data_IF_091547428095
#
_entry.id   IF_091547428095
#
_cell.length_a   1.000
_cell.length_b   1.000
_cell.length_c   1.000
_cell.angle_alpha   90.00
_cell.angle_beta   90.00
_cell.angle_gamma   90.00
#
_symmetry.space_group_name_H-M   'P 1'
#
loop_
_entity.id
_entity.type
_entity.pdbx_description
1 polymer ?
#
# COMPACT_ATOMS: atom_id res chain seq x y z
N UNK A 1 21.16 -20.87 -24.29
CA UNK A 1 20.76 -19.68 -24.27
C UNK A 1 19.21 -19.44 -23.05
N UNK A 2 19.53 -19.97 -21.57
CA UNK A 2 18.37 -19.39 -21.12
C UNK A 2 18.67 -17.93 -20.27
N UNK A 3 17.87 -17.13 -20.52
CA UNK A 3 18.22 -15.70 -20.40
C UNK A 3 17.41 -15.45 -18.50
N UNK A 4 18.26 -15.48 -17.52
CA UNK A 4 17.93 -14.75 -16.32
C UNK A 4 16.96 -13.73 -16.33
N UNK A 5 15.80 -13.63 -15.76
CA UNK A 5 15.37 -12.45 -16.20
C UNK A 5 14.88 -12.16 -14.18
N UNK A 6 15.54 -11.07 -13.65
CA UNK A 6 15.28 -10.74 -12.40
C UNK A 6 13.87 -10.02 -12.53
N UNK A 7 12.56 -10.33 -11.54
CA UNK A 7 11.77 -10.29 -11.46
C UNK A 7 11.54 -9.28 -10.01
N UNK A 8 10.96 -8.28 -10.33
CA UNK A 8 10.71 -7.43 -8.59
C UNK A 8 9.46 -7.99 -8.53
N UNK A 9 9.34 -8.39 -7.07
CA UNK A 9 7.98 -8.95 -6.61
C UNK A 9 6.54 -8.14 -7.47
N UNK A 10 6.32 -6.67 -7.41
CA UNK A 10 4.99 -6.30 -7.88
C UNK A 10 5.02 -6.23 -9.28
N UNK A 11 5.75 -6.70 -10.29
CA UNK A 11 5.84 -6.84 -11.41
C UNK A 11 5.56 -8.16 -11.94
N UNK A 12 5.47 -9.76 -10.75
CA UNK A 12 5.47 -10.63 -11.22
C UNK A 12 3.65 -10.99 -11.48
N UNK A 13 3.16 -10.00 -11.09
CA UNK A 13 1.54 -10.09 -11.44
C UNK A 13 1.31 -9.49 -13.11
N UNK A 14 2.02 -8.91 -13.46
CA UNK A 14 2.29 -8.54 -15.36
C UNK A 14 3.00 -9.28 -15.41
N UNK A 15 4.09 -10.35 -15.18
CA UNK A 15 4.66 -11.52 -16.12
C UNK A 15 4.08 -12.11 -16.72
N UNK A 16 4.09 -12.70 -17.82
CA UNK A 16 3.52 -13.72 -18.94
C UNK A 16 4.72 -15.25 -18.62
N UNK A 17 3.41 -16.25 -17.35
CA UNK A 17 3.78 -16.97 -17.00
C UNK A 17 4.58 -18.16 -18.19
N UNK A 18 4.14 -17.69 -19.32
CA UNK A 18 4.77 -19.43 -20.13
C UNK A 18 6.58 -18.60 -20.42
N UNK A 19 6.68 -17.12 -19.97
CA UNK A 19 8.49 -17.13 -20.30
C UNK A 19 9.05 -17.12 -18.72
N UNK A 20 8.28 -17.85 -17.89
CA UNK A 20 9.08 -18.00 -16.50
C UNK A 20 8.94 -19.25 -16.38
N UNK A 21 10.19 -20.04 -16.18
CA UNK A 21 10.74 -21.25 -15.66
C UNK A 21 11.08 -21.99 -14.10
N UNK A 22 11.51 -20.38 -13.68
CA UNK A 22 11.81 -21.06 -12.09
C UNK A 22 11.76 -19.12 -11.29
N UNK A 23 11.47 -19.55 -10.19
CA UNK A 23 11.36 -17.99 -9.55
C UNK A 23 12.38 -17.77 -8.28
N UNK A 24 13.23 -16.90 -7.97
CA UNK A 24 13.96 -16.84 -7.35
C UNK A 24 13.42 -16.03 -6.08
N UNK A 25 12.55 -15.63 -4.50
CA UNK A 25 11.91 -14.65 -4.25
C UNK A 25 12.49 -14.21 -2.89
N UNK A 26 12.90 -13.08 -2.79
CA UNK A 26 13.63 -12.49 -2.21
C UNK A 26 12.44 -12.14 -0.50
N UNK A 27 12.77 -12.89 0.40
CA UNK A 27 11.92 -12.48 0.95
C UNK A 27 12.53 -11.82 2.31
N UNK A 28 11.83 -10.83 3.00
CA UNK A 28 12.56 -10.09 4.39
C UNK A 28 11.32 -9.83 5.26
N UNK A 29 11.66 -9.61 6.66
CA UNK A 29 10.67 -9.90 7.35
C UNK A 29 10.06 -8.59 7.63
N UNK A 30 8.76 -7.82 7.54
CA UNK A 30 8.10 -7.07 7.25
C UNK A 30 8.15 -5.93 7.72
N UNK A 31 9.00 -6.17 9.32
CA UNK A 31 9.38 -4.89 9.78
C UNK A 31 10.50 -4.24 9.15
N UNK A 32 11.40 -4.95 8.47
CA UNK A 32 12.69 -4.50 8.29
C UNK A 32 11.87 -3.93 6.75
N UNK A 33 11.38 -4.15 6.02
CA UNK A 33 10.55 -3.65 4.88
C UNK A 33 10.33 -2.52 5.40
N UNK A 34 9.17 -2.20 6.24
CA UNK A 34 8.97 -0.63 5.98
C UNK A 34 9.66 0.16 6.83
N UNK A 35 10.95 0.02 7.82
CA UNK A 35 11.68 0.76 7.86
C UNK A 35 12.62 1.09 6.38
N UNK A 36 12.73 0.23 5.92
CA UNK A 36 13.98 0.56 4.19
C UNK A 36 13.29 1.39 3.37
N UNK A 37 11.83 1.35 3.35
CA UNK A 37 11.30 2.13 2.49
C UNK A 37 11.40 3.87 3.01
N UNK A 38 11.10 3.74 4.28
CA UNK A 38 11.63 5.21 4.77
C UNK A 38 12.36 5.99 4.28
N UNK A 39 13.49 5.11 4.48
CA UNK A 39 15.13 5.91 3.77
C UNK A 39 14.77 6.46 2.26
N UNK A 40 14.15 5.95 1.38
CA UNK A 40 13.60 5.95 -0.12
C UNK A 40 13.35 7.48 -0.24
N UNK A 41 12.65 8.31 0.98
CA UNK A 41 11.63 9.46 0.52
C UNK A 41 11.20 9.63 -0.22
N UNK A 42 10.08 9.30 -0.81
CA UNK A 42 9.17 9.35 -1.99
C UNK A 42 8.51 10.56 -0.89
N UNK A 43 8.79 11.35 -1.88
CA UNK A 43 8.01 12.86 -1.60
C UNK A 43 6.90 13.14 -2.61
N UNK A 44 5.79 12.92 -2.43
CA UNK A 44 4.55 13.04 -2.64
C UNK A 44 3.32 14.18 -2.71
N UNK A 45 4.33 15.11 -2.48
CA UNK A 45 3.08 16.53 -2.01
C UNK A 45 3.93 17.79 -2.01
N UNK A 46 3.41 19.02 -2.92
CA UNK A 46 4.24 20.16 -2.50
C UNK A 46 3.22 21.02 -2.29
N UNK A 47 3.57 22.10 -1.84
CA UNK A 47 3.12 23.45 -1.19
C UNK A 47 2.79 24.42 -3.02
N UNK A 48 1.65 25.51 -2.57
CA UNK A 48 0.71 26.43 -3.74
C UNK A 48 2.32 27.16 -4.15
N UNK A 49 3.91 27.10 -3.80
CA UNK A 49 4.46 27.29 -4.41
C UNK A 49 5.35 26.55 -5.52
N UNK A 50 5.17 25.13 -5.55
CA UNK A 50 5.74 23.71 -5.84
C UNK A 50 6.27 22.91 -4.62
N UNK A 51 6.75 24.06 -3.91
CA UNK A 51 8.06 23.47 -3.37
C UNK A 51 7.55 21.91 -2.12
N UNK A 52 8.38 20.99 -2.10
CA UNK A 52 8.28 19.70 -2.28
C UNK A 52 7.96 20.06 0.02
N UNK A 53 6.49 19.84 0.06
CA UNK A 53 5.95 19.94 1.61
C UNK A 53 6.82 18.58 2.53
N UNK A 54 7.57 19.03 3.19
CA UNK A 54 8.26 17.61 4.33
C UNK A 54 6.93 17.20 5.19
N UNK A 55 5.91 16.25 4.33
CA UNK A 55 4.76 15.59 5.43
C UNK A 55 5.47 14.71 5.91
N UNK A 56 6.83 14.17 6.33
CA UNK A 56 7.42 13.14 6.81
C UNK A 56 7.02 12.51 8.04
N UNK A 57 6.56 13.63 9.16
CA UNK A 57 6.65 12.73 10.25
C UNK A 57 5.20 12.34 10.49
N UNK A 58 4.39 13.20 9.77
CA UNK A 58 2.77 12.75 10.01
C UNK A 58 2.52 11.79 8.78
N UNK A 59 3.50 11.69 7.76
CA UNK A 59 2.98 10.75 6.32
C UNK A 59 3.65 9.68 6.15
N UNK A 60 4.67 9.38 7.66
CA UNK A 60 5.73 8.49 8.05
C UNK A 60 4.83 7.21 8.61
N UNK A 61 3.61 6.92 8.04
CA UNK A 61 3.12 5.55 8.10
C UNK A 61 3.54 4.54 7.58
N UNK A 62 4.34 3.84 8.83
CA UNK A 62 5.22 2.70 8.79
C UNK A 62 3.89 1.56 8.54
N UNK A 63 3.30 1.73 7.46
CA UNK A 63 2.38 -0.01 7.37
C UNK A 63 2.96 -0.80 6.35
N UNK A 64 2.74 -2.24 7.51
CA UNK A 64 3.19 -3.43 6.93
C UNK A 64 2.19 -3.15 4.89
N UNK A 65 1.40 -2.52 4.79
CA UNK A 65 0.36 -2.94 4.04
C UNK A 65 0.62 -3.23 2.33
N UNK A 66 2.11 -2.47 2.29
CA UNK A 66 2.38 -3.49 0.55
C UNK A 66 3.09 -4.69 0.67
N UNK A 67 3.56 -4.76 1.89
CA UNK A 67 3.83 -6.02 2.03
C UNK A 67 3.04 -7.25 2.36
N UNK A 68 2.04 -6.71 3.03
CA UNK A 68 0.70 -7.78 2.86
C UNK A 68 0.41 -7.55 1.27
N UNK A 69 0.08 -7.07 0.35
CA UNK A 69 -1.10 -7.05 -0.42
C UNK A 69 -0.03 -7.32 -1.17
N UNK A 70 1.86 -7.14 -1.50
CA UNK A 70 2.51 -7.89 -2.10
C UNK A 70 2.40 -9.45 -1.89
N UNK A 71 2.91 -9.95 -1.37
CA UNK A 71 2.84 -11.26 -0.69
C UNK A 71 1.56 -11.73 -1.00
N UNK A 72 0.38 -11.29 -0.64
CA UNK A 72 -0.83 -11.77 -1.15
C UNK A 72 -0.81 -11.94 -2.57
N UNK A 73 -0.62 -10.70 -3.55
CA UNK A 73 -0.46 -10.78 -4.65
C UNK A 73 0.11 -12.58 -5.61
N UNK A 74 1.16 -12.56 -4.81
CA UNK A 74 2.59 -13.45 -4.97
C UNK A 74 2.02 -14.88 -4.69
N UNK A 75 1.08 -14.72 -3.72
CA UNK A 75 0.53 -16.45 -3.25
C UNK A 75 -0.71 -17.04 -4.12
N UNK A 76 -0.97 -15.52 -4.87
CA UNK A 76 -2.49 -15.73 -5.58
C UNK A 76 -1.88 -16.23 -6.86
N UNK A 77 -0.98 -15.84 -7.78
CA UNK A 77 -0.28 -16.03 -8.69
C UNK A 77 0.79 -17.24 -8.34
N UNK A 78 1.42 -17.89 -7.32
CA UNK A 78 1.64 -18.93 -7.51
C UNK A 78 0.68 -20.28 -7.21
N UNK A 79 -0.32 -19.96 -6.43
CA UNK A 79 -1.33 -20.76 -6.67
C UNK A 79 -2.31 -20.74 -8.19
N UNK A 80 -2.36 -19.92 -8.59
CA UNK A 80 -2.49 -20.00 -10.52
C UNK A 80 -2.01 -20.58 -11.17
N UNK A 81 -0.26 -21.02 -11.00
CA UNK A 81 1.01 -21.98 -12.11
C UNK A 81 1.77 -22.44 -10.63
N UNK A 82 0.98 -23.74 -10.29
CA UNK A 82 1.71 -24.41 -9.32
C UNK A 82 2.76 -24.73 -10.04
N UNK A 83 2.77 -25.73 -11.25
CA UNK A 83 3.93 -26.17 -11.84
C UNK A 83 5.40 -25.09 -11.97
N UNK A 84 5.19 -24.13 -11.48
CA UNK A 84 6.59 -22.54 -11.90
C UNK A 84 7.05 -23.30 -10.41
N UNK A 85 8.18 -23.64 -10.12
CA UNK A 85 8.80 -23.87 -9.01
C UNK A 85 9.85 -22.40 -8.20
N UNK A 86 9.46 -22.14 -6.95
CA UNK A 86 10.10 -20.61 -6.53
C UNK A 86 11.22 -21.37 -5.66
N UNK A 87 12.12 -20.46 -5.16
CA UNK A 87 13.25 -20.89 -3.96
C UNK A 87 12.81 -19.59 -3.51
N UNK A 88 12.80 -19.78 -2.12
CA UNK A 88 12.39 -18.42 -1.36
C UNK A 88 13.78 -18.42 -0.57
N UNK A 89 14.46 -17.09 -0.59
CA UNK A 89 15.61 -16.86 -0.08
C UNK A 89 15.66 -15.66 0.56
N UNK A 90 16.09 -15.70 2.04
CA UNK A 90 15.61 -14.95 3.08
C UNK A 90 16.86 -13.83 3.06
N UNK A 91 16.27 -12.32 3.03
CA UNK A 91 17.66 -11.46 3.13
C UNK A 91 18.54 -11.46 4.16
N UNK A 92 17.96 -12.10 5.44
CA UNK A 92 18.97 -11.93 6.55
C UNK A 92 19.74 -13.19 6.58
N UNK A 93 19.45 -14.32 5.79
CA UNK A 93 20.41 -15.58 5.80
C UNK A 93 21.58 -15.16 4.47
N UNK A 94 20.60 -14.27 3.65
CA UNK A 94 21.87 -14.24 2.16
C UNK A 94 23.13 -13.04 3.21
N UNK A 95 22.57 -12.31 3.64
CA UNK A 95 23.67 -11.36 4.44
C UNK A 95 24.52 -12.37 5.61
N UNK A 96 24.01 -13.12 6.30
CA UNK A 96 24.72 -13.89 7.33
C UNK A 96 25.64 -15.03 6.89
N UNK A 97 25.05 -15.93 6.24
CA UNK A 97 25.30 -17.16 5.19
C UNK A 97 25.23 -16.71 3.71
N UNK A 98 25.98 -15.77 2.86
CA UNK A 98 26.06 -15.88 1.67
C UNK A 98 26.26 -16.75 1.29
N UNK A 99 27.90 -17.96 1.08
CA UNK A 99 28.06 -18.70 0.55
C UNK A 99 26.67 -20.34 0.37
N UNK A 100 26.65 -20.42 1.65
CA UNK A 100 25.27 -21.23 1.49
C UNK A 100 23.89 -21.07 1.04
N UNK A 101 23.65 -19.56 0.99
CA UNK A 101 22.36 -18.77 -0.25
C UNK A 101 22.74 -19.35 -1.83
N UNK A 102 23.73 -18.82 -1.43
CA UNK A 102 24.43 -18.97 -3.22
C UNK A 102 24.66 -20.44 -3.94
N UNK A 103 24.95 -21.60 -2.62
CA UNK A 103 25.05 -23.13 -3.05
C UNK A 103 23.36 -23.21 -3.30
N UNK A 104 22.45 -22.68 -2.32
CA UNK A 104 21.12 -23.23 -2.69
C UNK A 104 20.70 -22.77 -4.14
N UNK A 105 21.16 -21.48 -4.16
CA UNK A 105 20.83 -20.59 -5.40
C UNK A 105 21.50 -21.73 -6.81
N UNK A 106 22.14 -21.80 -6.54
CA UNK A 106 22.86 -23.25 -7.68
C UNK A 106 22.23 -24.02 -8.20
N UNK A 107 21.92 -24.78 -7.05
CA UNK A 107 21.28 -26.13 -7.29
C UNK A 107 19.87 -25.77 -7.27
N UNK A 108 19.42 -24.66 -7.54
CA UNK A 108 18.06 -24.53 -8.15
C UNK A 108 17.93 -24.21 -9.32
N UNK A 109 19.18 -23.65 -9.85
CA UNK A 109 18.91 -22.90 -11.38
C UNK A 109 19.84 -24.62 -12.25
N UNK A 110 20.43 -25.05 -11.59
CA UNK A 110 21.13 -26.01 -12.18
C UNK A 110 22.00 -25.23 -13.18
N UNK A 111 22.35 -24.19 -12.93
CA UNK A 111 23.51 -23.93 -13.27
C UNK A 111 23.81 -22.46 -13.26
N UNK A 112 25.18 -21.50 -13.61
CA UNK A 112 25.76 -20.43 -13.02
C UNK A 112 26.96 -20.28 -11.87
N UNK A 113 27.98 -19.24 -12.68
CA UNK A 113 29.11 -19.33 -11.90
C UNK A 113 28.53 -17.97 -11.11
N UNK A 114 28.65 -18.01 -9.52
CA UNK A 114 28.07 -17.56 -8.32
C UNK A 114 29.44 -17.04 -7.36
N UNK A 115 30.74 -17.12 -8.06
CA UNK A 115 31.97 -16.82 -7.33
C UNK A 115 32.33 -15.67 -7.13
N UNK A 116 32.36 -14.95 -7.74
CA UNK A 116 32.36 -13.12 -7.42
C UNK A 116 31.11 -12.29 -6.98
N UNK A 117 29.94 -13.21 -6.38
CA UNK A 117 28.64 -12.76 -6.37
C UNK A 117 28.57 -12.78 -5.00
N UNK A 118 29.11 -13.65 -3.75
CA UNK A 118 29.60 -13.71 -2.64
C UNK A 118 30.22 -12.07 -1.85
N UNK A 119 31.35 -11.78 -2.81
CA UNK A 119 31.87 -10.45 -2.50
C UNK A 119 31.13 -9.21 -2.91
N UNK A 120 30.23 -9.11 -3.54
CA UNK A 120 29.08 -8.56 -3.52
C UNK A 120 28.09 -7.86 -2.57
N UNK A 121 27.76 -8.98 -1.93
CA UNK A 121 26.95 -8.70 -0.88
C UNK A 121 27.76 -8.12 0.61
N UNK A 122 27.29 -6.36 0.57
CA UNK A 122 27.50 -5.63 1.09
C UNK A 122 26.79 -5.65 2.58
N UNK A 123 27.80 -6.44 3.55
CA UNK A 123 26.71 -6.39 4.62
C UNK A 123 26.01 -5.25 4.94
N UNK A 124 26.13 -3.86 5.58
CA UNK A 124 26.38 -2.74 5.47
C UNK A 124 24.22 -2.45 4.95
N UNK A 125 24.33 -3.16 3.75
CA UNK A 125 22.58 -3.01 3.81
C UNK A 125 21.83 -3.83 4.01
N UNK A 126 22.47 -4.49 5.80
CA UNK A 126 21.63 -4.53 7.04
C UNK A 126 21.06 -3.76 8.18
N UNK A 127 21.02 -2.34 7.23
CA UNK A 127 21.20 -1.23 8.58
C UNK A 127 19.83 -0.92 8.90
N UNK A 128 18.45 -1.35 8.55
CA UNK A 128 17.49 -1.24 8.89
C UNK A 128 16.70 -2.80 9.87
N UNK A 129 17.05 -2.34 11.25
CA UNK A 129 17.00 -3.00 11.80
C UNK A 129 14.98 -3.06 12.25
N UNK A 130 14.76 -4.08 12.75
CA UNK A 130 13.20 -3.41 12.94
C UNK A 130 13.04 -2.55 14.30
N UNK A 131 12.30 -1.64 14.14
CA UNK A 131 11.44 -1.03 14.89
C UNK A 131 10.20 -1.62 15.37
N UNK A 132 9.82 -0.83 16.87
CA UNK A 132 8.40 -1.42 16.92
C UNK A 132 7.73 -0.59 17.01
N UNK A 133 7.28 -0.03 15.62
CA UNK A 133 6.49 1.22 15.49
C UNK A 133 4.64 0.18 15.82
N UNK A 134 3.98 1.33 16.74
CA UNK A 134 2.91 0.66 16.63
C UNK A 134 2.16 1.31 15.50
N UNK A 135 1.38 -0.35 15.17
CA UNK A 135 0.45 -0.28 13.85
C UNK A 135 -0.10 -2.01 14.31
N UNK A 136 -1.49 -1.47 13.58
CA UNK A 136 -2.18 -2.20 13.91
C UNK A 136 -2.78 -3.69 12.91
N UNK A 137 -1.62 -3.76 11.71
CA UNK A 137 -1.64 -3.95 10.65
C UNK A 137 -0.25 -5.20 10.68
N UNK A 138 0.88 -4.85 12.40
CA UNK A 138 1.65 -6.29 12.23
C UNK A 138 1.43 -7.65 12.62
N UNK A 139 0.06 -7.58 13.15
CA UNK A 139 -0.18 -8.91 12.88
C UNK A 139 -0.77 -9.71 12.19
N UNK A 140 -1.33 -8.68 11.01
CA UNK A 140 -1.72 -9.55 9.90
C UNK A 140 -0.45 -9.60 8.95
N UNK A 141 0.83 -8.76 8.70
CA UNK A 141 1.71 -8.86 8.11
C UNK A 141 2.76 -9.82 8.86
N UNK A 142 3.02 -9.88 10.27
CA UNK A 142 3.84 -11.23 10.99
C UNK A 142 3.05 -12.42 10.31
N UNK A 143 1.19 -12.70 10.26
CA UNK A 143 0.69 -14.20 10.17
C UNK A 143 0.73 -14.27 8.49
N UNK A 144 0.87 -12.93 7.60
CA UNK A 144 1.08 -13.71 6.39
C UNK A 144 2.56 -14.18 5.80
N UNK A 145 3.66 -13.30 6.68
CA UNK A 145 4.83 -13.49 6.51
C UNK A 145 5.51 -15.41 6.99
N UNK A 146 5.00 -15.56 8.14
CA UNK A 146 4.81 -17.11 8.68
C UNK A 146 3.87 -18.08 7.85
N UNK A 147 2.70 -18.05 7.42
CA UNK A 147 2.23 -18.59 5.98
C UNK A 147 3.08 -18.67 4.66
N UNK A 148 3.49 -17.49 4.48
CA UNK A 148 4.12 -17.35 2.92
C UNK A 148 5.62 -18.13 2.90
N UNK A 149 6.46 -18.36 4.09
CA UNK A 149 7.41 -18.81 4.36
C UNK A 149 7.36 -20.44 4.56
N UNK A 150 6.43 -20.72 5.45
CA UNK A 150 5.88 -22.03 5.54
C UNK A 150 5.65 -22.71 4.03
N UNK A 151 5.19 -21.86 2.93
CA UNK A 151 4.97 -22.42 1.37
C UNK A 151 3.78 -22.95 1.52
N UNK A 152 2.70 -22.57 2.34
CA UNK A 152 1.10 -21.96 2.71
C UNK A 152 0.35 -20.92 2.00
N UNK A 153 0.42 -21.18 0.87
CA UNK A 153 -0.35 -19.58 -0.17
C UNK A 153 -1.52 -19.42 -0.09
N UNK A 154 -2.32 -20.73 0.25
CA UNK A 154 -3.43 -21.13 0.17
C UNK A 154 -4.01 -20.01 1.30
N UNK A 155 -3.45 -20.74 2.57
CA UNK A 155 -3.33 -19.99 3.93
C UNK A 155 -3.24 -18.51 3.80
N UNK A 156 -2.28 -18.09 2.93
CA UNK A 156 -2.04 -16.50 3.05
C UNK A 156 -3.58 -15.98 2.31
N UNK A 157 -4.06 -16.63 1.13
CA UNK A 157 -5.07 -15.91 0.33
C UNK A 157 -6.03 -16.33 1.50
N UNK A 158 -6.19 -16.96 2.12
CA UNK A 158 -7.62 -17.28 2.83
C UNK A 158 -8.12 -16.55 4.13
N UNK A 159 -6.82 -16.20 4.80
CA UNK A 159 -6.54 -15.34 5.61
C UNK A 159 -6.52 -13.93 5.13
N UNK A 160 -6.41 -13.73 4.19
CA UNK A 160 -6.28 -12.02 3.73
C UNK A 160 -8.10 -11.93 2.83
N UNK A 161 -8.53 -13.29 2.83
CA UNK A 161 -9.70 -13.10 2.38
C UNK A 161 -10.92 -12.47 3.14
N UNK A 162 -10.77 -12.33 4.61
CA UNK A 162 -11.33 -12.01 5.39
C UNK A 162 -11.19 -10.59 5.81
N UNK A 163 -12.93 -10.06 5.18
CA UNK A 163 -12.98 -8.57 4.99
C UNK A 163 -12.96 -8.08 6.36
N UNK A 164 -13.00 -8.36 7.83
CA UNK A 164 -12.88 -7.46 8.51
C UNK A 164 -11.98 -7.59 9.53
N UNK A 165 -10.61 -7.94 8.07
CA UNK A 165 -9.53 -7.19 8.85
C UNK A 165 -9.16 -5.99 8.35
N UNK A 166 -8.31 -5.66 9.03
CA UNK A 166 -7.63 -4.01 9.12
C UNK A 166 -6.98 -3.96 7.74
N UNK A 167 -6.48 -4.60 6.95
CA UNK A 167 -5.35 -4.44 6.38
C UNK A 167 -6.65 -4.46 4.91
N UNK A 168 -7.20 -5.09 4.93
CA UNK A 168 -8.65 -4.97 3.57
C UNK A 168 -9.06 -3.63 3.81
N UNK A 169 -9.47 -3.22 4.98
CA UNK A 169 -10.26 -1.91 5.46
C UNK A 169 -9.32 -0.80 4.64
N UNK A 170 -7.74 -0.81 5.54
CA UNK A 170 -6.75 0.03 5.08
C UNK A 170 -6.82 0.10 3.05
N UNK A 171 -6.92 -0.98 2.82
CA UNK A 171 -6.73 -1.61 1.12
C UNK A 171 -7.78 -0.54 0.25
N UNK A 172 -9.17 -0.60 0.87
CA UNK A 172 -10.14 -0.09 0.47
C UNK A 172 -10.30 0.66 -0.48
N UNK A 173 -10.69 0.66 -1.09
CA UNK A 173 -11.22 2.07 -2.51
C UNK A 173 -12.67 1.80 -3.04
N UNK A 174 -12.58 3.11 -2.45
CA UNK A 174 -14.12 3.60 -3.33
C UNK A 174 -14.15 4.94 -4.12
N UNK A 175 -14.98 5.13 -4.84
CA UNK A 175 -15.48 6.28 -5.84
C UNK A 175 -16.11 7.25 -4.80
N UNK A 176 -15.92 8.44 -5.16
CA UNK A 176 -16.26 9.85 -3.48
C UNK A 176 -16.81 10.30 -5.05
N UNK A 177 -18.27 10.73 -4.90
CA UNK A 177 -18.94 11.48 -5.44
C UNK A 177 -18.61 13.14 -5.49
N UNK A 178 -18.08 13.56 -4.28
CA UNK A 178 -17.87 14.29 -4.02
C UNK A 178 -16.46 14.97 -4.77
N UNK A 179 -15.49 14.39 -5.24
CA UNK A 179 -13.71 14.49 -5.52
C UNK A 179 -14.25 14.16 -7.31
N UNK A 180 -14.64 13.46 -7.36
CA UNK A 180 -14.62 12.10 -8.45
C UNK A 180 -13.71 11.21 -8.83
N UNK A 181 -12.75 11.11 -7.83
CA UNK A 181 -12.15 10.08 -7.32
C UNK A 181 -12.27 8.92 -6.79
N UNK A 182 -11.09 7.80 -7.33
CA UNK A 182 -11.07 6.94 -6.13
C UNK A 182 -10.31 6.98 -5.30
N UNK A 183 -10.92 7.07 -3.97
CA UNK A 183 -10.29 7.22 -2.40
C UNK A 183 -9.76 6.63 -1.69
N UNK A 184 -9.29 6.56 -0.60
CA UNK A 184 -9.04 5.43 0.18
C UNK A 184 -9.57 5.93 1.70
N UNK A 185 -9.49 4.81 2.78
CA UNK A 185 -10.06 4.82 3.88
C UNK A 185 -9.13 6.49 4.40
N UNK A 186 -7.53 6.50 4.46
CA UNK A 186 -7.22 7.40 4.89
C UNK A 186 -7.25 8.50 4.67
N UNK A 187 -7.28 9.02 2.81
CA UNK A 187 -8.36 10.18 2.24
C UNK A 187 -9.26 10.37 2.76
N UNK A 188 -10.20 9.60 3.29
CA UNK A 188 -11.38 10.23 4.06
C UNK A 188 -11.13 10.58 5.26
N UNK A 189 -10.48 9.83 5.81
CA UNK A 189 -10.31 10.15 7.67
C UNK A 189 -9.57 11.71 7.60
N UNK A 190 -8.62 11.94 6.18
CA UNK A 190 -8.12 13.27 6.36
C UNK A 190 -8.98 14.14 6.10
N UNK A 191 -9.69 13.82 4.35
CA UNK A 191 -10.46 14.90 4.16
C UNK A 191 -11.17 15.51 5.64
N UNK A 192 -11.89 14.64 6.68
CA UNK A 192 -13.16 14.88 7.31
C UNK A 192 -12.29 15.93 8.59
N UNK A 193 -10.77 15.18 8.96
CA UNK A 193 -10.05 16.00 10.06
C UNK A 193 -8.89 17.02 9.56
N UNK A 194 -8.76 17.53 8.20
CA UNK A 194 -8.31 18.51 8.02
C UNK A 194 -8.75 19.22 6.97
N UNK A 195 -8.85 20.91 6.76
CA UNK A 195 -9.47 21.62 6.51
C UNK A 195 -8.44 21.82 4.64
N UNK A 196 -7.38 21.99 4.74
CA UNK A 196 -6.19 21.77 4.04
C UNK A 196 -6.88 20.69 2.65
N UNK A 197 -7.23 19.73 2.86
CA UNK A 197 -7.35 18.50 2.03
C UNK A 197 -8.34 18.73 1.62
N UNK A 198 -10.13 19.07 2.71
CA UNK A 198 -11.01 19.57 2.01
C UNK A 198 -10.92 20.52 0.73
N UNK A 199 -9.93 21.67 0.94
CA UNK A 199 -10.31 22.69 0.08
C UNK A 199 -8.91 22.33 -1.06
N UNK A 200 -8.35 21.13 -1.01
CA UNK A 200 -7.41 20.69 -2.42
C UNK A 200 -8.44 19.89 -2.83
N UNK A 201 -9.56 18.84 -2.43
CA UNK A 201 -10.63 18.06 -3.05
C UNK A 201 -11.55 18.98 -3.30
N UNK A 202 -12.64 19.96 -3.38
CA UNK A 202 -12.92 21.11 -3.63
C UNK A 202 -12.54 21.59 -4.76
N UNK A 203 -10.95 22.45 -4.81
CA UNK A 203 -10.26 22.38 -6.10
C UNK A 203 -10.88 21.35 -7.22
N UNK A 204 -10.38 19.93 -6.60
CA UNK A 204 -10.11 18.99 -8.21
C UNK A 204 -11.51 19.01 -8.14
N UNK A 205 -12.78 18.96 -7.51
CA UNK A 205 -14.15 18.47 -7.37
C UNK A 205 -14.34 19.77 -8.72
N UNK A 206 -14.14 20.80 -8.64
CA UNK A 206 -14.49 22.18 -9.89
C UNK A 206 -13.80 22.00 -10.83
N UNK A 207 -12.58 20.93 -11.17
CA UNK A 207 -11.79 20.48 -12.19
C UNK A 207 -12.04 19.59 -12.70
N UNK A 208 -13.31 18.96 -11.88
CA UNK A 208 -14.13 18.12 -12.89
C UNK A 208 -15.72 18.23 -12.91
N UNK A 209 -15.90 19.39 -12.62
CA UNK A 209 -16.95 20.07 -13.23
C UNK A 209 -18.70 19.26 -12.38
N UNK A 210 -17.76 18.75 -10.81
CA UNK A 210 -18.85 18.01 -10.14
C UNK A 210 -19.53 18.84 -9.05
N UNK A 211 -20.81 19.45 -9.16
CA UNK A 211 -21.26 19.93 -7.59
C UNK A 211 -21.43 19.14 -6.53
N UNK A 212 -20.07 18.89 -6.26
CA UNK A 212 -19.74 18.54 -4.82
C UNK A 212 -20.39 18.32 -3.45
N UNK A 213 -21.03 19.59 -3.25
CA UNK A 213 -22.19 19.75 -2.23
C UNK A 213 -23.59 19.75 -2.42
N UNK A 214 -24.11 18.91 -3.70
CA UNK A 214 -25.05 17.90 -3.67
C UNK A 214 -24.71 16.50 -3.52
N UNK A 215 -23.67 16.25 -3.13
CA UNK A 215 -22.97 14.92 -3.64
C UNK A 215 -23.03 14.62 -1.69
N UNK A 216 -23.16 13.02 -1.69
CA UNK A 216 -22.79 12.27 -0.37
C UNK A 216 -21.50 12.03 -0.36
N UNK A 217 -21.19 11.97 0.90
CA UNK A 217 -19.87 11.07 1.07
C UNK A 217 -20.11 10.06 1.69
N UNK A 218 -19.50 8.84 0.59
CA UNK A 218 -19.50 7.41 0.91
C UNK A 218 -19.20 7.26 2.34
N UNK A 219 -18.07 7.77 2.58
CA UNK A 219 -17.07 7.90 4.20
C UNK A 219 -18.26 7.73 5.55
N UNK A 220 -19.12 8.76 5.61
CA UNK A 220 -20.45 8.48 6.25
C UNK A 220 -21.52 8.00 6.22
N UNK A 221 -21.50 7.68 5.14
CA UNK A 221 -23.19 6.76 4.54
C UNK A 221 -22.70 5.34 5.11
N UNK A 222 -21.76 4.58 5.32
CA UNK A 222 -20.86 3.60 6.13
C UNK A 222 -19.65 3.10 5.79
N UNK A 223 -18.83 3.56 5.05
CA UNK A 223 -17.58 3.31 4.63
C UNK A 223 -16.20 3.27 5.76
N UNK A 224 -16.82 4.09 6.63
CA UNK A 224 -15.70 4.68 7.82
C UNK A 224 -16.29 5.27 9.03
N UNK A 225 -17.32 4.24 9.36
CA UNK A 225 -18.07 4.93 10.77
C UNK A 225 -17.76 3.50 11.30
N UNK A 226 -17.62 3.36 12.46
CA UNK A 226 -18.19 1.59 13.25
C UNK A 226 -19.04 1.81 12.88
N UNK A 227 -19.84 0.58 13.11
CA UNK A 227 -21.28 -0.23 12.72
C UNK A 227 -21.91 0.65 13.98
N UNK A 228 -23.14 1.47 13.30
CA UNK A 228 -23.98 1.88 14.45
C UNK A 228 -23.94 3.49 14.16
N UNK A 229 -22.84 4.47 13.49
CA UNK A 229 -22.65 5.73 13.39
C UNK A 229 -22.95 6.00 11.74
N UNK A 230 -23.39 5.04 10.93
CA UNK A 230 -23.91 5.57 9.43
C UNK A 230 -25.15 6.71 8.98
N UNK A 231 -24.83 7.82 8.29
CA UNK A 231 -26.03 8.67 8.58
C UNK A 231 -26.55 8.22 6.62
N UNK A 232 -27.71 8.84 6.46
CA UNK A 232 -28.64 8.62 5.48
C UNK A 232 -27.92 8.84 4.35
N UNK A 233 -27.77 9.23 3.32
CA UNK A 233 -27.50 9.72 1.75
C UNK A 233 -27.88 11.32 1.85
N UNK A 234 -29.15 11.39 2.04
CA UNK A 234 -29.84 12.59 2.60
C UNK A 234 -29.23 13.54 3.54
N UNK A 235 -28.79 12.67 4.76
CA UNK A 235 -28.50 13.52 5.78
C UNK A 235 -26.82 14.08 5.80
N UNK A 236 -26.45 12.68 4.85
CA UNK A 236 -24.84 13.48 4.27
C UNK A 236 -24.80 15.00 3.59
N UNK A 237 -25.94 14.68 2.39
CA UNK A 237 -25.90 16.47 1.82
C UNK A 237 -26.37 17.39 2.60
N UNK A 238 -27.36 17.25 3.36
CA UNK A 238 -27.68 18.14 4.22
C UNK A 238 -26.73 18.94 5.10
N UNK A 239 -26.32 17.88 5.83
CA UNK A 239 -24.70 18.32 6.91
C UNK A 239 -23.56 18.02 6.49
N UNK A 240 -23.16 18.11 4.88
CA UNK A 240 -22.09 18.11 3.95
C UNK A 240 -20.85 19.12 5.02
N UNK A 241 -20.36 18.33 5.54
CA UNK A 241 -18.81 18.89 6.12
C UNK A 241 -17.78 19.50 5.75
N UNK A 242 -18.12 19.90 4.60
CA UNK A 242 -16.83 20.69 3.48
C UNK A 242 -17.70 22.22 3.68
N UNK A 243 -19.35 22.38 4.05
CA UNK A 243 -19.47 23.56 4.36
C UNK A 243 -19.21 24.09 5.72
N UNK A 244 -18.74 23.29 6.42
CA UNK A 244 -18.48 23.63 7.85
C UNK A 244 -17.79 25.24 7.82
N UNK A 245 -18.36 25.80 8.12
CA UNK A 245 -17.50 27.45 8.46
C UNK A 245 -17.78 27.96 7.60
N UNK A 246 -18.64 27.81 6.21
CA UNK A 246 -18.94 28.84 5.39
C UNK A 246 -19.94 28.76 5.35
N UNK A 247 -20.89 30.49 5.17
CA UNK A 247 -22.08 31.21 5.52
C UNK A 247 -22.73 30.79 4.23
N UNK A 248 -23.51 30.00 4.02
CA UNK A 248 -24.71 29.04 2.82
C UNK A 248 -25.57 30.28 2.67
N UNK A 249 -25.55 31.50 2.51
CA UNK A 249 -26.57 32.29 2.36
C UNK A 249 -27.79 31.40 1.08
N UNK A 250 -29.00 31.47 2.00
CA UNK A 250 -29.88 30.61 1.33
C UNK A 250 -30.75 30.78 0.36
N UNK A 251 -30.48 31.40 -0.85
CA UNK A 251 -30.59 31.58 -2.34
C UNK A 251 -29.38 30.70 -3.35
N UNK A 252 -29.29 29.50 -2.88
CA UNK A 252 -28.91 28.74 -4.12
C UNK A 252 -27.24 29.26 -4.40
N UNK A 253 -27.11 30.13 -4.05
CA UNK A 253 -25.68 30.86 -4.94
C UNK A 253 -24.20 30.79 -4.29
N UNK A 254 -22.89 29.94 -4.57
CA UNK A 254 -22.19 29.88 -3.37
C UNK A 254 -21.34 31.20 -4.43
N UNK A 255 -21.03 32.78 -3.68
CA UNK A 255 -20.33 33.58 -4.29
C UNK A 255 -18.79 32.99 -3.56
N UNK A 256 -18.07 32.28 -4.26
CA UNK A 256 -16.61 32.73 -3.84
C UNK A 256 -16.26 34.62 -3.72
N UNK A 257 -15.95 34.44 -2.77
CA UNK A 257 -15.06 35.48 -1.95
C UNK A 257 -13.47 36.00 -3.12
N UNK A 258 -13.73 36.69 -3.58
CA UNK A 258 -12.29 36.77 -4.73
C UNK A 258 -11.54 38.14 -3.57
N UNK A 259 -10.73 37.28 -2.73
CA UNK A 259 -9.72 37.77 -1.43
C UNK A 259 -8.35 38.60 -2.76
N UNK A 260 -8.16 39.75 -2.24
CA UNK A 260 -7.54 40.81 -2.72
C UNK A 260 -5.77 40.30 -1.86
#
# INVERSE_FOLDING_TARGET
NQSICKIVSQGLFNSDPRYIEKIIFMMRHPRAVAKSQEKLKRVFFSDDNGNPVDLSDEFKIQTPLMFINVTTAVSRWLLKYPDIPMLVVHFNDLVQAPEEQFERIREFLGHGDFSKAVERIEPKLNRSKPEDIDNNLWEDAEKVYSLFCAGDYQGVVDYMSDMSREANKESASWYCPRTGMIMSIKQCELCRSRDAVKENFKKTAAAHDIEWWKEPCPYECGLGVNDGDSISIEESVANNHWLEGVEVEATGFISMSSGE
#
